data_IF_258679031506
#
_entry.id   IF_258679031506
#
_cell.length_a   1.000
_cell.length_b   1.000
_cell.length_c   1.000
_cell.angle_alpha   90.00
_cell.angle_beta   90.00
_cell.angle_gamma   90.00
#
_symmetry.space_group_name_H-M   'P 1'
#
loop_
_entity.id
_entity.type
_entity.pdbx_description
1 polymer ?
#
# COMPACT_ATOMS: atom_id res chain seq x y z
N UNK A 1 -17.55 16.72 10.96
CA UNK A 1 -17.95 16.70 9.63
C UNK A 1 -18.34 14.89 9.23
N UNK A 2 -17.56 14.26 9.45
CA UNK A 2 -18.04 12.99 9.72
C UNK A 2 -19.56 12.42 10.43
N UNK A 3 -19.34 12.80 11.66
CA UNK A 3 -20.95 12.91 12.74
C UNK A 3 -21.99 13.26 12.14
N UNK A 4 -21.77 14.36 11.40
CA UNK A 4 -23.03 14.94 10.75
C UNK A 4 -23.90 14.24 9.60
N UNK A 5 -22.47 13.52 8.96
CA UNK A 5 -23.08 12.17 7.58
C UNK A 5 -23.69 11.02 8.67
N UNK A 6 -23.77 10.91 9.77
CA UNK A 6 -24.75 9.59 10.72
C UNK A 6 -23.28 8.44 10.94
N UNK A 7 -22.05 8.97 10.39
CA UNK A 7 -21.15 8.22 11.28
C UNK A 7 -20.73 8.47 12.29
N UNK A 8 -20.48 7.33 13.31
CA UNK A 8 -20.48 7.19 14.75
C UNK A 8 -18.97 6.53 15.27
N UNK A 9 -18.20 7.39 15.47
CA UNK A 9 -16.58 7.23 16.69
C UNK A 9 -16.75 5.59 17.05
N UNK A 10 -16.09 4.31 16.38
CA UNK A 10 -15.71 3.20 16.88
C UNK A 10 -14.98 3.03 17.82
N UNK A 11 -13.61 3.04 17.30
CA UNK A 11 -12.38 2.73 17.54
C UNK A 11 -11.37 4.08 17.84
N UNK A 12 -10.75 4.04 18.97
CA UNK A 12 -9.93 5.06 18.13
C UNK A 12 -8.51 4.29 19.02
N UNK A 13 -7.27 4.13 18.27
CA UNK A 13 -5.56 3.53 18.99
C UNK A 13 -4.95 5.02 18.52
N UNK A 14 -4.28 4.40 20.01
CA UNK A 14 -2.40 5.40 19.77
C UNK A 14 -1.56 4.82 20.60
N UNK A 15 -0.37 5.10 20.42
CA UNK A 15 0.77 4.46 21.06
C UNK A 15 1.78 3.33 20.40
N UNK A 16 0.72 3.16 19.03
CA UNK A 16 1.42 2.49 17.86
C UNK A 16 2.52 2.76 17.49
N UNK A 17 2.35 4.20 17.03
CA UNK A 17 3.19 4.59 16.53
C UNK A 17 4.43 5.54 17.71
N UNK A 18 5.76 5.33 17.78
CA UNK A 18 6.66 6.15 18.50
C UNK A 18 7.30 7.25 18.38
N UNK A 19 7.42 7.09 17.06
CA UNK A 19 8.39 8.04 15.95
C UNK A 19 7.30 9.51 15.40
N UNK A 20 6.18 9.29 15.03
CA UNK A 20 5.36 10.87 15.09
C UNK A 20 4.01 10.82 15.78
N UNK A 21 4.20 9.91 16.80
CA UNK A 21 2.97 9.86 17.64
C UNK A 21 1.37 9.26 16.70
N UNK A 22 1.86 8.80 15.73
CA UNK A 22 0.62 8.30 14.89
C UNK A 22 -0.61 7.51 15.79
N UNK A 23 -1.82 8.19 15.25
CA UNK A 23 -2.90 7.42 15.65
C UNK A 23 -4.42 7.16 14.80
N UNK A 24 -4.74 5.95 14.76
CA UNK A 24 -5.80 5.14 14.41
C UNK A 24 -7.16 6.15 14.82
N UNK A 25 -8.16 6.26 14.52
CA UNK A 25 -9.71 6.26 14.57
C UNK A 25 -10.62 5.77 13.49
N UNK A 26 -11.41 4.99 13.62
CA UNK A 26 -12.48 4.41 12.55
C UNK A 26 -14.14 4.86 12.97
N UNK A 27 -14.57 5.25 12.52
CA UNK A 27 -15.80 5.43 11.99
C UNK A 27 -16.87 4.61 10.99
N UNK A 28 -17.76 4.40 11.90
CA UNK A 28 -18.87 3.31 11.11
C UNK A 28 -19.95 4.01 10.93
N UNK A 29 -20.98 3.73 9.98
CA UNK A 29 -22.17 4.00 9.58
C UNK A 29 -23.03 2.79 9.05
N UNK A 30 -23.79 2.49 9.40
CA UNK A 30 -24.75 1.18 8.85
C UNK A 30 -25.71 1.51 7.96
N UNK A 31 -25.35 1.25 6.33
CA UNK A 31 -26.18 1.42 5.17
C UNK A 31 -26.99 0.17 5.10
N UNK A 32 -28.45 0.06 4.77
CA UNK A 32 -29.13 -0.98 4.33
C UNK A 32 -28.55 -2.18 5.47
N UNK A 33 -28.01 -2.22 6.68
CA UNK A 33 -27.96 -3.18 7.70
C UNK A 33 -26.05 -3.55 7.37
N UNK A 34 -25.49 -2.57 6.34
CA UNK A 34 -24.53 -3.08 6.13
C UNK A 34 -23.67 -2.26 7.13
N UNK A 35 -22.07 -2.58 7.36
CA UNK A 35 -21.40 -1.47 8.15
C UNK A 35 -20.12 -0.61 7.07
N UNK A 36 -20.59 0.48 6.50
CA UNK A 36 -19.49 1.47 5.85
C UNK A 36 -18.79 1.98 6.97
N UNK A 37 -17.03 2.14 6.67
CA UNK A 37 -16.23 2.58 7.45
C UNK A 37 -15.56 3.43 6.75
N UNK A 38 -14.97 4.17 7.54
CA UNK A 38 -14.01 5.53 7.31
C UNK A 38 -12.59 5.45 8.50
N UNK A 39 -11.88 4.49 7.83
CA UNK A 39 -10.61 4.45 8.77
C UNK A 39 -9.55 5.52 8.71
N UNK A 40 -9.66 6.69 9.43
CA UNK A 40 -8.37 7.92 10.01
C UNK A 40 -7.04 7.32 10.31
N UNK A 41 -6.18 7.57 9.33
CA UNK A 41 -4.65 7.71 10.18
C UNK A 41 -4.18 8.97 10.41
N UNK A 42 -4.22 9.29 11.27
CA UNK A 42 -3.95 10.52 12.02
C UNK A 42 -2.22 10.74 11.93
N UNK A 43 -1.81 11.77 11.96
CA UNK A 43 -0.34 12.14 11.64
C UNK A 43 0.85 11.01 11.19
N UNK A 44 0.54 10.04 11.07
CA UNK A 44 1.34 8.87 10.13
C UNK A 44 0.49 7.95 9.59
N UNK A 45 1.38 7.00 8.86
CA UNK A 45 0.94 5.58 8.69
C UNK A 45 2.25 5.13 9.32
N UNK A 46 1.34 3.68 9.62
CA UNK A 46 2.72 2.31 10.13
C UNK A 46 2.49 1.34 9.50
N UNK A 47 3.71 0.17 9.15
CA UNK A 47 3.88 -0.54 9.17
C UNK A 47 3.94 -1.19 10.37
N UNK A 48 3.43 -2.28 11.05
CA UNK A 48 3.72 -3.32 12.45
C UNK A 48 4.57 -4.52 11.73
N UNK A 49 4.70 -4.85 10.85
CA UNK A 49 5.84 -5.84 10.31
C UNK A 49 7.04 -5.37 9.99
N UNK A 50 6.99 -4.77 9.39
CA UNK A 50 8.42 -3.72 9.47
C UNK A 50 8.85 -2.96 9.79
N UNK A 51 7.88 -2.52 11.01
CA UNK A 51 8.21 -1.28 11.75
C UNK A 51 8.64 -0.04 11.40
N UNK A 52 8.06 -0.27 10.06
CA UNK A 52 8.23 1.15 9.43
C UNK A 52 7.32 2.25 9.32
N UNK A 53 7.84 3.31 9.35
CA UNK A 53 6.55 4.90 9.59
C UNK A 53 7.25 5.68 8.62
N UNK A 54 5.46 6.68 8.63
CA UNK A 54 5.55 7.89 7.23
C UNK A 54 4.67 8.81 7.59
N UNK A 55 5.48 10.01 8.17
CA UNK A 55 4.38 11.49 8.83
C UNK A 55 3.70 11.36 7.86
N UNK A 56 2.26 12.15 8.13
CA UNK A 56 1.21 13.05 7.33
C UNK A 56 2.16 13.99 6.30
N UNK A 57 3.23 14.88 6.57
CA UNK A 57 3.81 15.80 5.79
C UNK A 57 4.56 14.88 4.97
N UNK A 58 5.19 13.62 5.02
CA UNK A 58 5.68 13.13 4.16
C UNK A 58 5.10 12.51 3.29
N UNK A 59 4.11 12.07 3.30
CA UNK A 59 2.53 11.43 2.64
C UNK A 59 2.21 12.81 1.46
N UNK A 60 1.73 13.58 1.97
CA UNK A 60 1.12 14.81 1.40
C UNK A 60 2.25 15.46 0.72
N UNK A 61 3.65 15.47 1.32
CA UNK A 61 4.10 15.94 -0.32
C UNK A 61 4.54 14.82 -1.49
N UNK A 62 4.47 13.64 -0.74
CA UNK A 62 4.86 12.70 -2.08
C UNK A 62 2.87 12.32 -2.55
N UNK A 63 2.26 13.24 -2.64
CA UNK A 63 0.63 12.93 -3.06
C UNK A 63 0.64 14.20 -4.13
N UNK A 64 -0.49 14.10 -5.17
CA UNK A 64 -1.12 14.27 -6.36
C UNK A 64 -2.21 14.91 -5.70
N UNK A 65 -2.88 16.14 -6.46
CA UNK A 65 -4.09 16.07 -6.81
C UNK A 65 -4.58 15.35 -7.79
N UNK A 66 -5.90 14.42 -7.83
CA UNK A 66 -6.44 13.42 -8.92
C UNK A 66 -8.11 13.61 -8.61
N UNK A 67 -8.53 12.82 -9.82
CA UNK A 67 -9.94 12.40 -9.57
C UNK A 67 -10.14 11.33 -9.20
N UNK A 68 -11.07 10.98 -8.48
CA UNK A 68 -10.94 9.46 -8.34
C UNK A 68 -12.53 9.55 -8.32
N UNK A 69 -13.26 8.88 -9.44
CA UNK A 69 -13.90 7.81 -9.96
C UNK A 69 -14.51 7.11 -9.24
N UNK A 70 -15.61 7.06 -8.60
CA UNK A 70 -16.76 6.06 -7.96
C UNK A 70 -17.49 5.65 -9.20
N UNK A 71 -18.43 4.83 -8.60
CA UNK A 71 -19.75 4.49 -8.82
C UNK A 71 -20.88 5.33 -10.02
N UNK A 72 -21.42 6.57 -9.12
CA UNK A 72 -22.35 7.57 -9.30
C UNK A 72 -21.51 9.04 -9.29
N UNK A 73 -20.25 9.05 -8.46
CA UNK A 73 -19.57 10.47 -8.51
C UNK A 73 -18.29 10.24 -8.46
N UNK A 74 -17.60 11.04 -8.81
CA UNK A 74 -16.08 11.10 -8.74
C UNK A 74 -15.90 12.77 -7.18
N UNK A 75 -14.37 12.60 -7.14
CA UNK A 75 -14.14 13.60 -6.50
C UNK A 75 -12.58 13.93 -6.22
N UNK A 76 -12.67 15.38 -6.48
CA UNK A 76 -11.10 15.81 -6.45
C UNK A 76 -10.52 16.03 -5.29
N UNK A 77 -9.30 14.84 -4.71
CA UNK A 77 -8.53 14.79 -3.97
C UNK A 77 -7.39 14.42 -3.65
N UNK A 78 -6.89 14.52 -2.76
CA UNK A 78 -5.20 14.20 -2.98
C UNK A 78 -5.02 12.94 -2.58
N UNK A 79 -4.37 12.37 -3.83
CA UNK A 79 -3.89 10.16 -3.63
C UNK A 79 -2.41 10.77 -3.70
N UNK A 80 -1.95 9.52 -3.23
CA UNK A 80 -0.64 9.48 -2.74
C UNK A 80 -0.14 8.78 -4.19
N UNK A 81 0.98 9.17 -4.50
CA UNK A 81 2.15 9.17 -5.72
C UNK A 81 2.30 7.37 -5.96
N UNK A 82 2.25 7.08 -6.84
CA UNK A 82 2.15 5.78 -7.20
C UNK A 82 3.62 4.91 -6.74
N UNK A 83 4.50 5.42 -6.88
CA UNK A 83 6.11 5.20 -6.28
C UNK A 83 5.70 4.69 -4.69
N UNK A 84 5.34 5.83 -4.13
CA UNK A 84 5.19 5.66 -2.55
C UNK A 84 4.08 4.89 -2.18
N UNK A 85 2.91 4.39 -3.28
CA UNK A 85 2.02 3.33 -2.93
C UNK A 85 2.67 1.69 -3.06
N UNK A 86 3.10 1.85 -4.02
CA UNK A 86 3.72 0.74 -4.21
C UNK A 86 4.73 0.42 -2.75
N UNK A 87 5.92 1.31 -2.66
CA UNK A 87 6.09 0.91 -1.28
C UNK A 87 5.41 0.71 0.14
N UNK A 88 4.45 1.48 0.35
CA UNK A 88 3.48 1.63 1.34
C UNK A 88 3.14 0.04 1.12
N UNK A 89 2.45 -0.73 0.43
CA UNK A 89 2.11 -1.88 0.14
C UNK A 89 3.34 -3.03 -0.01
N UNK A 90 4.34 -3.01 -0.16
CA UNK A 90 5.77 -4.19 -0.61
C UNK A 90 5.81 -4.07 1.36
N UNK A 91 5.30 -3.25 2.01
CA UNK A 91 5.97 -3.10 3.69
C UNK A 91 4.61 -3.84 4.15
N UNK A 92 3.44 -3.80 3.39
CA UNK A 92 2.55 -4.76 4.29
C UNK A 92 2.47 -6.19 3.90
N UNK A 93 3.26 -6.68 2.90
CA UNK A 93 3.41 -8.24 3.11
C UNK A 93 2.20 -8.51 2.30
N UNK A 94 0.73 -7.95 1.99
CA UNK A 94 -0.20 -8.77 1.90
C UNK A 94 -0.47 -9.66 0.46
N UNK A 95 -1.34 -10.51 0.12
CA UNK A 95 -0.75 -11.14 -1.11
C UNK A 95 -1.96 -10.41 -1.73
N UNK A 96 -3.27 -9.62 -1.02
CA UNK A 96 -4.05 -8.15 -2.04
C UNK A 96 -2.86 -7.91 -2.13
N UNK A 97 -2.09 -6.86 -1.21
CA UNK A 97 -1.37 -5.53 -1.51
C UNK A 97 -0.40 -6.29 -3.00
N UNK A 98 -0.06 -7.69 -3.04
CA UNK A 98 1.13 -8.07 -4.05
C UNK A 98 0.08 -8.10 -5.27
N UNK A 99 -0.73 -8.31 -5.43
CA UNK A 99 -1.74 -7.88 -7.20
C UNK A 99 -2.04 -6.61 -7.13
N UNK A 100 -2.18 -5.79 -5.95
CA UNK A 100 -2.43 -4.34 -6.45
C UNK A 100 -0.69 -3.84 -7.21
N UNK A 101 0.24 -4.12 -6.21
CA UNK A 101 1.61 -4.19 -6.92
C UNK A 101 2.06 -4.76 -8.65
N UNK A 102 1.33 -5.76 -8.52
CA UNK A 102 1.44 -5.99 -10.27
C UNK A 102 0.38 -4.81 -11.09
N UNK A 103 -0.62 -4.64 -10.70
CA UNK A 103 -0.63 -3.00 -11.84
C UNK A 103 -0.73 -1.67 -11.73
N UNK A 104 0.15 -1.82 -10.48
CA UNK A 104 1.35 -0.47 -10.42
C UNK A 104 2.38 -0.41 -10.93
N UNK A 105 2.92 -1.54 -11.12
CA UNK A 105 4.55 -1.83 -11.18
C UNK A 105 4.89 -1.24 -12.60
N UNK A 106 3.99 -1.29 -13.79
CA UNK A 106 4.33 -0.94 -15.02
C UNK A 106 4.78 0.66 -14.75
N UNK A 107 5.76 0.69 -15.84
CA UNK A 107 6.00 2.42 -15.68
C UNK A 107 6.43 3.20 -14.43
N UNK A 108 6.84 2.33 -13.47
CA UNK A 108 7.03 2.74 -11.80
C UNK A 108 8.41 3.28 -11.93
N UNK A 109 9.16 4.03 -11.22
CA UNK A 109 10.24 4.59 -11.07
C UNK A 109 10.61 3.77 -9.97
N UNK A 110 11.66 2.85 -10.25
CA UNK A 110 12.10 1.92 -9.16
C UNK A 110 13.61 2.45 -8.11
N UNK A 111 13.95 3.86 -8.42
CA UNK A 111 14.46 3.94 -7.59
C UNK A 111 14.14 4.93 -6.32
N UNK A 112 12.90 5.74 -6.82
CA UNK A 112 11.98 5.92 -5.91
C UNK A 112 10.85 5.34 -4.98
N UNK A 113 11.32 4.12 -5.59
CA UNK A 113 9.82 2.96 -4.73
C UNK A 113 10.93 2.78 -3.61
N UNK A 114 12.30 2.16 -3.96
CA UNK A 114 13.08 2.39 -3.39
C UNK A 114 13.63 3.10 -1.73
N UNK A 115 13.98 4.08 -2.64
CA UNK A 115 13.90 5.71 -1.51
C UNK A 115 12.83 5.39 -0.91
N UNK A 116 11.40 5.25 -1.05
CA UNK A 116 10.07 5.59 -0.44
C UNK A 116 10.22 4.17 0.91
N UNK A 117 10.99 3.13 0.51
CA UNK A 117 11.12 1.69 1.29
C UNK A 117 12.19 1.82 2.15
N UNK A 118 13.29 2.66 1.96
CA UNK A 118 14.64 2.49 2.77
C UNK A 118 13.85 3.49 4.29
N UNK A 119 12.84 2.31 5.02
CA UNK A 119 12.78 2.40 6.65
C UNK A 119 11.73 1.57 7.35
N UNK A 120 12.28 1.55 8.42
CA UNK A 120 11.91 0.28 9.44
C UNK A 120 12.92 -1.10 9.61
N UNK A 121 12.95 -1.72 9.68
CA UNK A 121 13.38 -3.46 9.66
C UNK A 121 13.91 -3.41 8.15
N UNK A 122 15.11 -3.13 7.49
CA UNK A 122 15.39 -3.83 6.16
C UNK A 122 15.36 -5.00 6.15
N UNK A 123 15.68 -5.85 7.02
CA UNK A 123 16.01 -7.41 6.60
C UNK A 123 14.57 -8.07 6.46
N UNK A 124 13.56 -7.60 7.18
CA UNK A 124 12.01 -7.66 7.49
C UNK A 124 11.83 -7.65 5.83
N UNK A 125 11.88 -6.18 5.93
CA UNK A 125 11.59 -6.07 4.30
C UNK A 125 12.21 -6.77 3.19
N UNK A 126 13.53 -6.92 3.37
CA UNK A 126 13.99 -8.14 2.22
C UNK A 126 13.16 -9.17 2.01
N UNK A 127 12.93 -10.16 3.52
CA UNK A 127 12.41 -10.75 3.00
C UNK A 127 11.05 -11.07 2.96
N UNK A 128 10.05 -10.35 2.92
CA UNK A 128 8.55 -10.02 2.15
C UNK A 128 8.75 -9.59 0.73
N UNK A 129 10.11 -9.26 0.24
CA UNK A 129 10.23 -8.72 -0.75
C UNK A 129 10.61 -10.08 -1.70
N UNK A 130 11.05 -11.06 -1.16
CA UNK A 130 11.33 -12.73 -1.20
C UNK A 130 10.50 -13.26 -1.58
N UNK A 131 9.47 -13.53 -0.76
CA UNK A 131 8.41 -14.06 -0.33
C UNK A 131 7.50 -13.06 -1.80
N UNK A 132 6.92 -12.55 -1.83
CA UNK A 132 6.55 -11.50 -2.88
C UNK A 132 6.93 -12.55 -4.24
N UNK A 133 7.93 -12.38 -4.75
CA UNK A 133 8.63 -12.59 -5.41
C UNK A 133 8.61 -14.62 -5.60
N UNK A 134 8.81 -14.91 -4.75
CA UNK A 134 8.50 -16.65 -5.08
C UNK A 134 6.82 -16.71 -5.18
N UNK A 135 5.99 -15.96 -4.75
CA UNK A 135 4.40 -15.90 -4.96
C UNK A 135 3.77 -15.83 -6.30
N UNK A 136 5.09 -14.55 -7.01
CA UNK A 136 4.62 -14.53 -8.30
C UNK A 136 5.35 -15.48 -9.53
N UNK A 137 5.78 -16.43 -9.23
CA UNK A 137 6.19 -17.62 -10.30
C UNK A 137 4.59 -18.94 -10.25
N UNK A 138 4.29 -18.61 -9.28
CA UNK A 138 3.00 -19.38 -8.39
C UNK A 138 1.74 -19.10 -10.07
N UNK A 139 1.33 -20.50 -10.54
CA UNK A 139 -0.16 -20.08 -11.55
C UNK A 139 -0.92 -20.07 -10.55
N UNK A 140 -1.55 -20.48 -9.98
CA UNK A 140 -2.31 -20.18 -8.64
C UNK A 140 -2.17 -18.84 -8.24
N UNK A 141 -1.71 -17.88 -7.94
CA UNK A 141 -1.32 -16.58 -7.55
C UNK A 141 -2.09 -16.04 -9.19
N UNK A 142 -1.56 -16.18 -10.45
CA UNK A 142 -1.90 -15.42 -11.51
C UNK A 142 -3.47 -16.00 -11.49
N UNK A 143 -3.71 -16.76 -11.28
CA UNK A 143 -5.22 -17.54 -11.85
C UNK A 143 -6.15 -16.54 -10.66
N UNK A 144 -5.55 -16.30 -9.34
CA UNK A 144 -6.48 -15.94 -8.07
C UNK A 144 -6.61 -13.86 -8.87
N UNK A 145 -4.93 -13.48 -9.32
CA UNK A 145 -4.81 -12.54 -9.99
C UNK A 145 -5.85 -12.12 -11.25
N UNK A 146 -6.72 -12.90 -11.97
CA UNK A 146 -7.60 -12.74 -12.71
C UNK A 146 -8.69 -12.77 -12.65
N UNK A 147 -9.04 -13.32 -11.34
CA UNK A 147 -10.58 -13.59 -10.96
C UNK A 147 -10.72 -12.83 -10.23
N UNK A 148 -9.77 -11.79 -9.35
CA UNK A 148 -9.86 -10.91 -8.72
C UNK A 148 -10.41 -9.62 -9.16
N UNK A 149 -9.80 -9.34 -10.51
CA UNK A 149 -9.61 -7.70 -11.30
C UNK A 149 -10.25 -8.40 -12.59
N UNK A 150 -11.17 -9.42 -12.50
CA UNK A 150 -12.05 -9.71 -14.14
C UNK A 150 -10.83 -9.35 -14.98
N UNK A 151 -9.61 -9.76 -15.32
CA UNK A 151 -9.12 -9.82 -16.33
C UNK A 151 -9.08 -11.03 -17.38
N UNK A 152 -9.61 -10.88 -18.44
CA UNK A 152 -10.12 -11.69 -19.24
C UNK A 152 -9.11 -11.95 -20.60
N UNK A 153 -7.58 -10.53 -20.61
CA UNK A 153 -6.22 -11.19 -20.91
C UNK A 153 -5.28 -11.22 -20.32
N UNK A 154 -4.19 -11.49 -21.13
CA UNK A 154 -2.64 -11.85 -20.84
C UNK A 154 -2.08 -10.33 -19.89
N UNK A 155 -1.91 -11.43 -18.65
CA UNK A 155 -1.18 -10.49 -17.49
C UNK A 155 0.35 -10.21 -17.13
N UNK A 156 1.10 -10.86 -18.36
CA UNK A 156 2.61 -11.69 -18.47
C UNK A 156 3.31 -10.11 -18.02
N UNK A 157 2.89 -9.02 -19.15
CA UNK A 157 3.51 -7.89 -19.27
C UNK A 157 3.31 -7.06 -17.42
N UNK A 158 2.15 -7.20 -16.79
CA UNK A 158 1.99 -6.47 -15.49
C UNK A 158 3.00 -7.01 -14.60
N UNK A 159 3.20 -8.68 -14.71
CA UNK A 159 3.52 -9.25 -13.72
C UNK A 159 5.04 -9.97 -13.55
N UNK A 160 5.60 -9.55 -15.39
CA UNK A 160 6.93 -9.39 -15.54
C UNK A 160 7.48 -7.85 -15.33
N UNK A 161 6.68 -6.91 -15.04
CA UNK A 161 7.10 -5.90 -14.69
C UNK A 161 7.34 -5.67 -13.29
N UNK A 162 6.45 -6.27 -12.35
CA UNK A 162 6.45 -6.79 -11.18
C UNK A 162 7.50 -6.74 -10.61
N UNK A 163 7.98 -8.14 -10.75
CA UNK A 163 9.02 -9.62 -10.98
C UNK A 163 10.37 -8.35 -10.92
N UNK A 164 10.64 -7.53 -12.39
CA UNK A 164 11.97 -6.90 -12.34
C UNK A 164 12.23 -5.96 -11.23
N UNK A 165 10.89 -4.96 -11.39
CA UNK A 165 11.15 -4.19 -9.75
C UNK A 165 11.42 -4.95 -8.79
N UNK A 166 10.85 -5.32 -8.32
CA UNK A 166 11.36 -6.76 -7.26
C UNK A 166 12.42 -7.42 -7.03
N UNK A 167 13.06 -7.44 -8.04
CA UNK A 167 14.08 -7.84 -7.92
C UNK A 167 15.26 -6.88 -7.83
N UNK A 168 14.98 -6.03 -8.72
CA UNK A 168 15.79 -4.44 -8.74
C UNK A 168 15.85 -3.63 -7.13
N UNK A 169 14.87 -4.43 -6.96
CA UNK A 169 14.52 -3.62 -5.28
C UNK A 169 15.52 -4.20 -4.25
N UNK A 170 15.18 -5.87 -4.33
CA UNK A 170 16.00 -6.42 -3.69
C UNK A 170 17.48 -6.10 -3.82
N UNK A 171 17.96 -6.46 -4.73
CA UNK A 171 19.41 -6.12 -5.11
C UNK A 171 19.70 -4.88 -4.47
N UNK A 172 18.99 -3.71 -4.44
CA UNK A 172 19.31 -2.44 -4.00
C UNK A 172 19.27 -2.15 -2.23
N UNK A 173 18.37 -3.50 -1.70
CA UNK A 173 18.05 -3.51 -0.12
C UNK A 173 19.54 -4.26 0.26
N UNK A 174 19.51 -5.29 -0.60
CA UNK A 174 21.04 -6.34 -0.06
C UNK A 174 21.98 -5.90 -0.10
N UNK A 175 22.64 -4.60 -0.83
CA UNK A 175 23.98 -3.96 -0.56
C UNK A 175 23.57 -3.35 0.94
N UNK A 176 22.87 -2.47 1.09
CA UNK A 176 22.44 -1.49 1.95
C UNK A 176 22.07 -2.58 3.43
N UNK A 177 22.11 -3.78 3.50
CA UNK A 177 21.81 -4.64 4.31
C UNK A 177 23.19 -5.23 4.98
N UNK A 178 23.77 -5.29 3.98
CA UNK A 178 25.53 -5.81 4.13
C UNK A 178 26.55 -4.44 4.87
N UNK A 179 26.12 -3.13 4.38
CA UNK A 179 26.92 -2.13 5.27
C UNK A 179 26.22 -1.61 6.97
#
# INVERSE_FOLDING_TARGET
MLSRLGFVKEIEKTGFDRVYSGRFVSYVKRVDNLPVTVDLLVDSLTCRSTRASWSYEYIRKNSVMAEVVGVESSVRCRVVKRELLIALKIHSGRKVDLRDIVFLAPGSKVKEVVKHSLRGDLKTLLTQVEEMLETLKKNTFIDSLKATFQVRGDTSREVNSAIRMLKAMKENLERRTKD
#
